data_IF_491691266653
#
_entry.id   IF_491691266653
#
_cell.length_a   1.000
_cell.length_b   1.000
_cell.length_c   1.000
_cell.angle_alpha   90.00
_cell.angle_beta   90.00
_cell.angle_gamma   90.00
#
_symmetry.space_group_name_H-M   'P 1'
#
loop_
_entity.id
_entity.type
_entity.pdbx_description
1 polymer ?
#
# COMPACT_ATOMS: atom_id res chain seq x y z
N UNK A 1 -51.19 -45.48 -20.87
CA UNK A 1 -50.85 -43.80 -20.35
C UNK A 1 -50.23 -43.77 -19.16
N UNK A 2 -49.19 -43.13 -19.16
CA UNK A 2 -48.44 -42.12 -18.05
C UNK A 2 -47.28 -41.28 -18.78
N UNK A 3 -47.82 -40.38 -18.65
CA UNK A 3 -47.56 -38.80 -19.26
C UNK A 3 -46.92 -38.35 -17.86
N UNK A 4 -45.71 -37.66 -18.17
CA UNK A 4 -44.91 -36.66 -17.10
C UNK A 4 -43.47 -36.98 -17.21
N UNK A 5 -43.05 -36.22 -17.97
CA UNK A 5 -42.26 -34.45 -17.78
C UNK A 5 -41.10 -34.74 -16.92
N UNK A 6 -39.80 -34.97 -18.37
CA UNK A 6 -38.53 -34.59 -18.16
C UNK A 6 -38.10 -33.28 -18.53
N UNK A 7 -38.06 -32.85 -16.73
CA UNK A 7 -37.26 -31.76 -16.60
C UNK A 7 -35.82 -31.49 -17.08
N UNK A 8 -36.10 -30.84 -18.27
CA UNK A 8 -35.42 -30.12 -18.76
C UNK A 8 -34.85 -28.73 -17.55
N UNK A 9 -33.83 -29.12 -16.98
CA UNK A 9 -32.98 -28.22 -16.32
C UNK A 9 -32.38 -26.95 -17.17
N UNK A 10 -32.73 -26.25 -17.88
CA UNK A 10 -32.19 -25.16 -18.16
C UNK A 10 -31.20 -24.78 -16.92
N UNK A 11 -30.34 -24.89 -17.67
CA UNK A 11 -28.92 -23.74 -16.70
C UNK A 11 -28.92 -22.66 -17.47
N UNK A 12 -30.13 -22.04 -16.49
CA UNK A 12 -29.82 -20.51 -16.43
C UNK A 12 -28.47 -19.98 -15.96
N UNK A 13 -27.64 -19.53 -16.98
CA UNK A 13 -26.17 -18.86 -16.84
C UNK A 13 -26.68 -17.78 -15.76
N UNK A 14 -26.36 -18.39 -14.64
CA UNK A 14 -26.39 -16.54 -13.49
C UNK A 14 -25.42 -15.98 -14.06
N UNK A 15 -25.87 -14.71 -15.10
CA UNK A 15 -25.34 -13.52 -15.11
C UNK A 15 -25.05 -12.94 -13.58
N UNK A 16 -23.98 -13.52 -13.01
CA UNK A 16 -23.77 -12.65 -11.68
C UNK A 16 -23.02 -11.40 -12.15
N UNK A 17 -24.14 -10.21 -12.14
CA UNK A 17 -23.65 -9.15 -12.77
C UNK A 17 -22.31 -8.39 -11.80
N UNK A 18 -21.50 -7.82 -12.50
CA UNK A 18 -20.60 -7.09 -11.69
C UNK A 18 -20.83 -6.60 -10.87
N UNK A 19 -20.04 -6.38 -9.48
CA UNK A 19 -20.74 -5.44 -8.60
C UNK A 19 -20.83 -4.08 -8.78
N UNK A 20 -21.88 -3.08 -8.18
CA UNK A 20 -21.56 -1.83 -8.87
C UNK A 20 -19.89 -1.01 -8.22
N UNK A 21 -19.82 0.55 -8.49
CA UNK A 21 -19.26 0.77 -7.97
C UNK A 21 -19.91 1.04 -6.73
N UNK A 22 -19.33 1.19 -5.73
CA UNK A 22 -19.60 1.65 -4.20
C UNK A 22 -18.75 3.00 -3.64
N UNK A 23 -18.18 3.69 -4.19
CA UNK A 23 -18.12 4.93 -3.87
C UNK A 23 -17.75 6.22 -5.19
N UNK A 24 -18.65 7.36 -5.15
CA UNK A 24 -19.26 8.36 -5.55
C UNK A 24 -18.01 8.98 -6.14
N UNK A 25 -18.42 9.50 -7.14
CA UNK A 25 -17.24 10.81 -8.06
C UNK A 25 -16.98 11.99 -7.27
N UNK A 26 -17.82 12.27 -6.35
CA UNK A 26 -17.09 13.61 -5.27
C UNK A 26 -16.38 12.47 -4.19
N UNK A 27 -16.45 11.32 -3.84
CA UNK A 27 -15.33 11.17 -3.28
C UNK A 27 -13.95 10.91 -3.66
N UNK A 28 -14.01 10.57 -5.11
CA UNK A 28 -12.83 10.27 -5.66
C UNK A 28 -12.32 11.81 -5.86
N UNK A 29 -12.97 13.12 -6.27
CA UNK A 29 -12.41 13.91 -6.55
C UNK A 29 -11.75 14.18 -5.02
N UNK A 30 -12.22 14.40 -4.15
CA UNK A 30 -12.05 14.70 -2.68
C UNK A 30 -10.37 13.51 -2.22
N UNK A 31 -9.87 12.26 -3.22
CA UNK A 31 -8.56 11.79 -2.58
C UNK A 31 -8.01 12.70 -3.60
N UNK A 32 -8.17 12.37 -5.22
CA UNK A 32 -7.16 13.26 -5.95
C UNK A 32 -7.15 14.64 -5.08
N UNK A 33 -7.79 15.29 -4.59
CA UNK A 33 -7.16 16.46 -3.87
C UNK A 33 -6.41 16.35 -2.51
N UNK A 34 -7.15 15.93 -2.12
CA UNK A 34 -6.17 15.49 -0.48
C UNK A 34 -5.54 14.67 -0.56
N UNK A 35 -4.85 14.19 -1.45
CA UNK A 35 -3.59 13.35 -2.00
C UNK A 35 -3.01 14.67 -3.09
N UNK A 36 -2.91 15.26 -3.61
CA UNK A 36 -2.53 16.03 -4.14
C UNK A 36 -2.15 15.88 -5.67
N UNK A 37 -2.98 14.77 -6.14
CA UNK A 37 -2.09 13.88 -6.85
C UNK A 37 -1.78 15.37 -8.53
N UNK A 38 -0.83 15.25 -9.04
CA UNK A 38 -0.68 15.98 -10.17
C UNK A 38 -1.82 15.30 -11.46
N UNK A 39 -1.88 16.68 -11.98
CA UNK A 39 -2.88 16.31 -13.50
C UNK A 39 -2.25 15.18 -14.41
N UNK A 40 -0.55 15.57 -14.39
CA UNK A 40 -0.11 14.66 -15.05
C UNK A 40 0.27 13.20 -15.09
N UNK A 41 -0.50 12.70 -13.94
CA UNK A 41 -0.54 11.39 -13.44
C UNK A 41 -1.88 10.91 -14.17
N UNK A 42 -2.65 11.37 -14.89
CA UNK A 42 -3.92 10.85 -15.63
C UNK A 42 -4.35 10.49 -14.63
N UNK A 43 -4.92 10.41 -13.61
CA UNK A 43 -6.00 9.99 -12.21
C UNK A 43 -7.36 9.81 -13.42
N UNK A 44 -8.11 8.09 -13.25
CA UNK A 44 -9.47 8.39 -13.80
C UNK A 44 -10.44 7.83 -12.99
N UNK A 45 -11.23 8.37 -12.63
CA UNK A 45 -12.87 7.88 -11.64
C UNK A 45 -13.27 6.92 -12.65
N UNK A 46 -13.48 5.17 -12.85
CA UNK A 46 -14.14 4.18 -13.08
C UNK A 46 -15.33 4.77 -13.92
N UNK A 47 -15.92 4.18 -15.04
CA UNK A 47 -17.05 4.36 -15.51
C UNK A 47 -18.15 3.32 -15.27
N UNK A 48 -19.38 3.48 -15.16
CA UNK A 48 -20.27 2.44 -14.70
C UNK A 48 -19.82 1.23 -15.64
N UNK A 49 -20.01 -0.30 -14.27
CA UNK A 49 -19.63 -1.43 -14.96
C UNK A 49 -17.94 -1.55 -15.21
N UNK A 50 -17.02 -0.83 -15.00
CA UNK A 50 -15.81 -1.17 -14.97
C UNK A 50 -15.66 -1.63 -13.99
N UNK A 51 -14.45 -2.63 -13.80
CA UNK A 51 -13.61 -3.18 -12.54
C UNK A 51 -11.74 -3.20 -12.86
N UNK A 52 -11.37 -3.81 -11.59
CA UNK A 52 -10.25 -3.72 -11.04
C UNK A 52 -9.54 -4.15 -12.22
N UNK A 53 -9.99 -5.22 -13.03
CA UNK A 53 -9.74 -6.13 -14.44
C UNK A 53 -9.85 -4.81 -15.85
N UNK A 54 -10.33 -4.09 -15.64
CA UNK A 54 -10.60 -2.81 -16.65
C UNK A 54 -9.89 -1.55 -16.90
N UNK A 55 -8.92 -1.73 -16.21
CA UNK A 55 -7.79 -0.71 -16.30
C UNK A 55 -7.62 -0.31 -17.92
N UNK A 56 -7.57 0.65 -18.11
CA UNK A 56 -7.23 1.18 -20.11
C UNK A 56 -5.75 0.50 -20.36
N UNK A 57 -5.53 0.64 -21.75
CA UNK A 57 -3.80 0.36 -21.71
C UNK A 57 -3.09 1.84 -21.28
N UNK A 58 -1.95 1.70 -20.30
CA UNK A 58 -1.33 2.27 -19.96
C UNK A 58 -1.46 2.81 -18.60
N UNK A 59 -2.51 2.49 -17.72
CA UNK A 59 -3.03 2.28 -16.68
C UNK A 59 -2.99 1.60 -15.86
N UNK A 60 -3.13 1.42 -14.58
CA UNK A 60 -3.16 0.71 -13.44
C UNK A 60 -4.25 0.50 -12.52
N UNK A 61 -4.69 -0.60 -12.06
CA UNK A 61 -5.67 0.10 -10.94
C UNK A 61 -4.94 -0.04 -9.63
N UNK A 62 -5.60 0.87 -8.58
CA UNK A 62 -5.27 1.14 -7.78
C UNK A 62 -6.38 1.45 -6.73
N UNK A 63 -6.27 0.51 -5.28
CA UNK A 63 -7.80 0.87 -4.61
C UNK A 63 -7.53 1.90 -3.69
N UNK A 64 -8.82 2.36 -3.13
CA UNK A 64 -8.87 4.02 -2.28
C UNK A 64 -8.28 3.43 -1.15
N UNK A 65 -8.85 2.28 -0.62
CA UNK A 65 -8.19 1.75 0.95
C UNK A 65 -7.00 1.35 0.68
N UNK A 66 -5.94 1.66 0.08
CA UNK A 66 -4.72 1.71 0.42
C UNK A 66 -4.60 2.93 0.92
N UNK A 67 -4.66 4.16 0.46
CA UNK A 67 -4.25 5.49 0.61
C UNK A 67 -4.93 5.72 2.26
N UNK A 68 -6.45 5.38 2.22
CA UNK A 68 -7.12 6.18 3.65
C UNK A 68 -6.43 5.08 4.63
N UNK A 69 -6.88 3.48 4.94
CA UNK A 69 -6.42 2.72 5.82
C UNK A 69 -5.21 1.90 5.84
N UNK A 70 -4.57 1.47 4.39
CA UNK A 70 -3.24 1.12 4.10
C UNK A 70 -2.20 2.12 4.31
N UNK A 71 -2.19 3.37 4.63
CA UNK A 71 -1.18 4.28 4.91
C UNK A 71 -0.36 4.69 3.54
N UNK A 72 -0.69 4.04 2.75
CA UNK A 72 -0.19 4.09 1.04
C UNK A 72 -0.08 5.55 0.51
N UNK A 73 1.38 6.03 0.21
CA UNK A 73 1.39 7.04 -0.47
C UNK A 73 2.10 7.21 -1.34
N UNK A 74 1.59 8.47 -2.34
CA UNK A 74 2.43 8.26 -3.99
C UNK A 74 3.18 9.52 -4.01
N UNK A 75 4.71 9.65 -4.28
CA UNK A 75 5.81 8.54 -4.99
C UNK A 75 5.67 7.39 -4.19
N UNK A 76 6.23 6.35 -4.64
CA UNK A 76 6.34 5.17 -4.09
C UNK A 76 7.55 5.16 -3.29
N UNK A 77 7.61 4.26 -1.75
CA UNK A 77 9.34 3.94 -1.63
C UNK A 77 9.58 2.94 -1.64
N UNK A 78 11.02 3.18 -1.83
CA UNK A 78 11.49 1.99 -3.06
C UNK A 78 11.57 0.43 -2.10
N UNK A 79 11.55 0.30 -0.67
CA UNK A 79 11.10 -0.62 -0.11
C UNK A 79 9.99 -1.57 -0.88
N UNK A 80 8.98 0.05 -0.55
CA UNK A 80 7.67 -1.23 -1.26
C UNK A 80 7.61 -1.59 -2.63
N UNK A 81 8.80 -1.13 -3.87
CA UNK A 81 9.01 -1.37 -4.94
C UNK A 81 9.87 -2.76 -4.64
N UNK A 82 10.61 -2.71 -4.10
CA UNK A 82 11.38 -4.01 -3.97
C UNK A 82 10.69 -4.84 -3.58
N UNK A 83 9.61 -5.11 -2.65
CA UNK A 83 8.87 -5.76 -2.03
C UNK A 83 8.02 -6.61 -3.50
N UNK A 84 7.16 -5.66 -4.10
CA UNK A 84 6.97 -5.96 -5.65
C UNK A 84 7.37 -6.84 -6.56
N UNK A 85 9.04 -6.57 -6.48
CA UNK A 85 9.82 -6.99 -7.73
C UNK A 85 10.03 -8.08 -6.89
N UNK A 86 10.57 -8.55 -5.43
CA UNK A 86 10.86 -9.71 -4.97
C UNK A 86 10.02 -10.93 -4.86
N UNK A 87 8.75 -10.50 -4.80
CA UNK A 87 7.18 -11.53 -4.84
C UNK A 87 6.67 -11.44 -6.55
N UNK A 88 7.35 -10.67 -7.37
CA UNK A 88 6.77 -10.65 -8.52
C UNK A 88 5.29 -10.28 -8.80
N UNK A 89 4.94 -9.80 -8.17
CA UNK A 89 3.43 -9.35 -8.21
C UNK A 89 2.91 -7.58 -8.81
N UNK A 90 1.98 -7.66 -9.55
CA UNK A 90 1.59 -6.63 -9.76
C UNK A 90 0.48 -5.56 -8.09
N UNK A 91 0.80 -4.52 -8.54
CA UNK A 91 0.18 -3.81 -7.38
C UNK A 91 -1.73 -3.98 -6.81
N UNK A 92 -2.04 -3.92 -8.57
CA UNK A 92 -3.03 -4.46 -8.35
C UNK A 92 -3.98 -5.55 -7.68
N UNK A 93 -3.35 -6.68 -7.89
CA UNK A 93 -3.23 -7.90 -7.20
C UNK A 93 -3.00 -8.28 -5.55
N UNK A 94 -2.53 -6.81 -5.22
CA UNK A 94 -2.25 -6.48 -3.60
C UNK A 94 -3.95 -6.48 -2.96
N UNK A 95 -3.82 -7.55 -2.13
CA UNK A 95 -4.97 -7.07 -1.19
C UNK A 95 -4.54 -6.04 0.40
N UNK A 96 -5.46 -4.99 0.73
CA UNK A 96 -5.28 -4.22 1.22
C UNK A 96 -4.92 -4.48 2.82
N UNK A 97 -5.28 -5.47 2.96
CA UNK A 97 -4.30 -5.84 4.50
C UNK A 97 -2.85 -6.09 4.00
N UNK A 98 -2.59 -6.66 3.33
CA UNK A 98 -1.54 -6.57 2.60
C UNK A 98 -0.44 -5.52 2.61
N UNK A 99 -1.56 -4.26 1.99
CA UNK A 99 -0.62 -3.11 1.88
C UNK A 99 -0.55 -2.41 3.71
N UNK A 100 -1.49 -2.87 4.62
CA UNK A 100 -0.98 -2.68 5.83
C UNK A 100 0.17 -2.98 6.51
N UNK A 101 0.43 -4.86 6.16
CA UNK A 101 1.50 -5.07 6.75
C UNK A 101 2.68 -4.18 5.80
N UNK A 102 2.94 -4.21 5.01
CA UNK A 102 4.03 -3.25 4.03
C UNK A 102 4.09 -1.99 4.89
N UNK A 103 3.36 -0.93 5.26
CA UNK A 103 2.94 0.07 5.31
C UNK A 103 3.83 0.18 7.20
N UNK A 104 2.52 -0.48 7.32
CA UNK A 104 3.19 -0.42 9.30
C UNK A 104 4.61 -1.40 9.26
N UNK A 105 5.51 -2.13 8.90
CA UNK A 105 6.54 -2.68 8.72
C UNK A 105 7.65 -1.43 8.67
N UNK A 106 7.43 -0.69 7.64
CA UNK A 106 8.10 0.19 7.07
C UNK A 106 8.34 1.65 8.11
N UNK A 107 7.32 1.86 8.27
CA UNK A 107 6.87 3.04 9.23
C UNK A 107 7.50 2.75 10.58
N UNK A 108 7.29 1.43 11.23
CA UNK A 108 8.27 0.89 12.57
C UNK A 108 9.42 1.07 12.11
N UNK A 109 10.16 0.55 11.29
CA UNK A 109 11.76 0.19 10.74
C UNK A 109 12.14 2.11 10.90
N UNK A 110 11.72 2.97 10.32
CA UNK A 110 11.64 3.73 9.69
C UNK A 110 11.95 4.89 11.26
N UNK A 111 10.95 4.62 11.92
CA UNK A 111 10.32 5.22 12.87
C UNK A 111 11.81 4.93 14.18
N UNK A 112 12.22 3.50 14.17
CA UNK A 112 13.42 3.22 14.90
C UNK A 112 14.95 3.25 14.34
N UNK A 113 14.97 3.80 13.54
CA UNK A 113 16.15 4.42 12.49
C UNK A 113 16.65 3.03 12.31
N UNK A 114 15.94 2.00 11.85
CA UNK A 114 16.35 0.67 11.26
C UNK A 114 16.08 0.78 9.26
N UNK A 115 16.80 0.52 8.94
CA UNK A 115 16.75 0.43 7.43
C UNK A 115 15.72 -0.66 7.30
N UNK A 116 14.59 -0.68 6.55
CA UNK A 116 13.53 -1.46 6.07
C UNK A 116 14.09 -2.28 4.66
N UNK A 117 14.64 -2.94 5.24
CA UNK A 117 14.58 -4.06 3.56
C UNK A 117 13.41 -5.51 3.93
N UNK A 118 13.52 -6.07 2.58
CA UNK A 118 12.39 -7.20 1.88
C UNK A 118 12.95 -8.43 2.89
N UNK A 119 14.48 -8.23 3.11
CA UNK A 119 14.37 -9.17 4.07
C UNK A 119 14.54 -9.37 5.40
N UNK A 120 14.79 -7.67 5.88
CA UNK A 120 13.76 -7.72 7.40
C UNK A 120 12.20 -8.28 7.05
N UNK A 121 11.61 -7.92 6.44
CA UNK A 121 10.33 -7.94 6.18
C UNK A 121 9.17 -9.99 6.23
N UNK A 122 10.38 -10.11 5.50
CA UNK A 122 10.00 -11.47 5.33
C UNK A 122 10.48 -12.30 6.97
N UNK A 123 11.25 -11.69 7.70
CA UNK A 123 10.91 -12.32 8.87
C UNK A 123 9.90 -12.44 9.59
N UNK A 124 9.17 -11.16 9.60
CA UNK A 124 7.40 -11.27 10.20
C UNK A 124 6.73 -11.99 8.95
N UNK A 125 6.61 -12.13 7.84
CA UNK A 125 5.85 -11.88 7.37
C UNK A 125 5.77 -13.15 5.93
N UNK A 126 5.32 -13.65 6.27
CA UNK A 126 4.66 -15.07 4.89
C UNK A 126 3.95 -14.61 3.97
N UNK A 127 4.28 -14.37 2.48
CA UNK A 127 3.58 -14.70 1.59
C UNK A 127 3.07 -15.38 1.33
N UNK A 128 1.44 -15.21 0.69
CA UNK A 128 0.45 -15.94 0.20
C UNK A 128 -0.59 -15.34 -0.05
N UNK A 129 -1.12 -16.47 -1.68
CA UNK A 129 -2.53 -15.62 -2.05
C UNK A 129 -3.75 -16.28 -1.58
N UNK A 130 -4.54 -15.62 -1.82
CA UNK A 130 -6.32 -15.98 -1.37
C UNK A 130 -7.29 -15.81 -2.28
N UNK A 131 -8.09 -16.19 -3.11
CA UNK A 131 -8.65 -15.65 -4.17
C UNK A 131 -8.42 -14.67 -4.88
N UNK A 132 -7.02 -15.06 -5.67
CA UNK A 132 -6.45 -14.56 -6.13
C UNK A 132 -6.06 -12.98 -5.87
N UNK A 133 -6.38 -12.80 -4.91
CA UNK A 133 -5.32 -11.45 -4.10
C UNK A 133 -3.73 -12.10 -3.63
N UNK A 134 -2.63 -11.56 -3.70
CA UNK A 134 -1.39 -11.30 -2.70
C UNK A 134 -2.04 -10.79 -1.46
N UNK A 135 -1.19 -11.59 -0.37
CA UNK A 135 -1.15 -10.67 1.06
C UNK A 135 0.24 -11.42 1.95
N UNK A 136 0.14 -11.12 2.77
CA UNK A 136 0.51 -11.47 4.00
C UNK A 136 0.34 -11.83 5.34
N UNK A 137 0.72 -12.85 6.06
CA UNK A 137 1.01 -13.13 7.25
C UNK A 137 1.70 -13.64 7.94
N UNK A 138 1.55 -13.20 9.47
CA UNK A 138 2.19 -13.17 10.80
C UNK A 138 2.86 -14.64 10.69
N UNK A 139 4.38 -14.55 10.93
CA UNK A 139 4.89 -15.89 10.70
C UNK A 139 4.91 -16.38 12.09
N UNK A 140 4.46 -17.43 12.68
CA UNK A 140 4.35 -18.01 14.19
C UNK A 140 5.77 -18.21 14.64
N UNK A 141 6.84 -18.04 14.26
CA UNK A 141 8.17 -17.84 14.61
C UNK A 141 8.64 -16.96 14.57
N UNK A 142 8.34 -15.90 14.41
CA UNK A 142 8.54 -14.24 14.57
C UNK A 142 7.75 -13.36 15.39
N UNK A 143 8.32 -12.63 16.71
CA UNK A 143 7.41 -11.70 17.55
C UNK A 143 6.18 -10.84 16.41
N UNK A 144 5.76 -10.78 17.28
CA UNK A 144 4.62 -9.67 16.80
C UNK A 144 4.93 -7.81 16.90
N UNK A 145 4.82 -7.35 15.56
CA UNK A 145 5.87 -6.33 15.69
C UNK A 145 4.05 -5.42 15.24
N UNK A 146 2.88 -6.05 14.65
CA UNK A 146 2.14 -5.04 14.00
C UNK A 146 0.71 -5.86 15.33
N UNK A 147 0.64 -4.93 15.63
CA UNK A 147 -0.89 -5.37 17.12
C UNK A 147 -2.33 -5.40 16.46
N UNK A 148 -2.86 -6.44 16.43
CA UNK A 148 -4.58 -5.93 16.02
C UNK A 148 -4.74 -5.60 14.44
N UNK A 149 -4.00 -6.40 13.99
CA UNK A 149 -4.26 -6.07 12.00
C UNK A 149 -5.57 -6.06 11.87
N UNK A 150 -5.87 -5.52 10.80
CA UNK A 150 -7.30 -5.75 10.21
C UNK A 150 -7.50 -7.10 10.19
N UNK A 151 -8.83 -7.72 10.50
CA UNK A 151 -9.40 -8.84 10.30
C UNK A 151 -10.01 -9.40 8.64
N UNK A 152 -10.40 -8.46 7.99
CA UNK A 152 -11.10 -8.01 7.00
C UNK A 152 -10.89 -6.54 6.19
N UNK A 153 -11.37 -6.35 5.46
CA UNK A 153 -11.89 -5.49 4.24
C UNK A 153 -12.80 -5.48 4.03
N UNK A 154 -14.16 -4.60 4.48
CA UNK A 154 -15.51 -4.94 3.24
C UNK A 154 -15.28 -4.23 2.57
N UNK A 155 -15.85 -4.62 1.34
CA UNK A 155 -16.68 -3.97 0.32
C UNK A 155 -15.28 -2.93 -0.89
N UNK A 156 -13.85 -3.52 -0.42
CA UNK A 156 -12.73 -2.85 -0.86
C UNK A 156 -12.75 -2.66 -2.45
N UNK A 157 -13.28 -3.79 -3.02
CA UNK A 157 -12.81 -4.19 -4.60
C UNK A 157 -13.65 -3.38 -5.63
N UNK A 158 -14.76 -3.02 -4.97
CA UNK A 158 -15.40 -1.54 -5.84
C UNK A 158 -14.86 -0.46 -5.63
N UNK A 159 -14.53 -0.14 -4.77
CA UNK A 159 -13.51 1.03 -4.52
C UNK A 159 -11.84 1.46 -5.37
N UNK A 160 -12.05 1.30 -6.71
CA UNK A 160 -10.98 1.31 -7.96
C UNK A 160 -11.10 3.08 -8.34
N UNK A 161 -9.70 2.92 -8.64
CA UNK A 161 -9.98 4.00 -9.78
C UNK A 161 -8.53 4.18 -10.68
N UNK A 162 -7.69 4.37 -11.78
CA UNK A 162 -7.03 4.33 -12.46
C UNK A 162 -6.14 5.40 -12.62
N UNK A 163 -4.78 4.75 -12.76
CA UNK A 163 -3.61 5.94 -12.72
C UNK A 163 -2.73 5.66 -13.86
N UNK A 164 -2.04 6.64 -14.24
CA UNK A 164 -1.06 6.14 -15.56
C UNK A 164 0.21 5.34 -14.74
N UNK A 165 0.53 3.81 -15.48
CA UNK A 165 1.52 3.33 -15.63
C UNK A 165 2.73 3.63 -14.46
N UNK A 166 3.25 4.50 -15.63
CA UNK A 166 4.30 5.33 -14.93
C UNK A 166 4.72 6.11 -14.08
N UNK A 167 3.37 6.02 -13.46
CA UNK A 167 3.41 6.86 -11.78
C UNK A 167 4.39 6.06 -10.78
N UNK A 168 4.32 4.59 -11.07
CA UNK A 168 4.86 3.37 -10.27
C UNK A 168 5.80 3.11 -11.08
N UNK A 169 7.38 3.78 -11.11
CA UNK A 169 8.80 3.90 -11.25
C UNK A 169 9.32 2.63 -11.52
N UNK A 170 8.26 1.26 -11.27
CA UNK A 170 9.23 0.25 -11.79
C UNK A 170 8.02 -0.49 -12.80
N UNK A 171 8.70 -1.57 -13.78
CA UNK A 171 8.08 -2.73 -14.78
C UNK A 171 7.52 -3.65 -13.75
N UNK A 172 5.87 -3.44 -13.73
CA UNK A 172 4.77 -4.85 -13.37
C UNK A 172 4.37 -5.66 -13.96
N UNK A 173 4.87 -6.92 -13.64
CA UNK A 173 4.47 -7.93 -14.50
C UNK A 173 2.85 -8.59 -13.48
N UNK A 174 1.95 -8.49 -13.84
CA UNK A 174 0.84 -9.78 -13.48
C UNK A 174 1.55 -11.22 -12.93
N UNK A 175 0.75 -11.27 -11.36
CA UNK A 175 1.82 -12.69 -11.26
C UNK A 175 0.42 -13.68 -11.27
N UNK A 176 0.99 -15.10 -12.01
CA UNK A 176 -0.24 -16.02 -11.98
C UNK A 176 -0.65 -16.58 -10.34
N UNK A 177 -1.65 -17.32 -10.03
CA UNK A 177 -1.92 -18.05 -9.19
C UNK A 177 -1.43 -19.23 -8.72
N UNK A 178 -0.24 -19.50 -8.92
CA UNK A 178 0.81 -20.69 -8.90
C UNK A 178 0.95 -20.55 -7.46
N UNK A 179 1.24 -21.86 -7.05
CA UNK A 179 1.87 -22.08 -5.63
C UNK A 179 3.13 -20.97 -4.96
N UNK A 180 2.49 -20.61 -3.91
CA UNK A 180 3.16 -19.60 -3.33
C UNK A 180 4.42 -20.57 -2.04
N UNK A 181 5.42 -21.02 -2.78
CA UNK A 181 6.53 -21.44 -2.03
C UNK A 181 6.32 -21.23 -0.76
N UNK A 182 6.47 -21.88 0.71
CA UNK A 182 6.48 -21.50 2.07
C UNK A 182 7.61 -21.04 2.33
N UNK A 183 8.30 -20.05 2.89
CA UNK A 183 9.59 -19.27 3.31
C UNK A 183 9.91 -19.82 4.31
N UNK A 184 10.67 -20.42 4.24
CA UNK A 184 11.03 -21.37 6.17
C UNK A 184 12.48 -20.32 6.77
N UNK A 185 11.85 -19.13 6.39
CA UNK A 185 13.32 -17.94 7.32
C UNK A 185 13.50 -18.27 8.34
N UNK A 186 14.69 -18.44 9.39
CA UNK A 186 15.20 -18.57 11.04
C UNK A 186 14.78 -17.00 11.27
N UNK A 187 14.38 -17.21 12.48
CA UNK A 187 14.13 -15.83 13.16
C UNK A 187 15.12 -15.75 13.69
N UNK A 188 15.84 -14.55 13.57
CA UNK A 188 17.01 -13.96 13.94
C UNK A 188 17.42 -13.72 15.39
N UNK A 189 16.80 -14.18 16.59
CA UNK A 189 16.87 -14.01 17.09
C UNK A 189 18.17 -12.94 18.41
N UNK A 190 19.16 -13.09 17.94
CA UNK A 190 20.48 -12.59 18.27
C UNK A 190 20.99 -11.26 17.75
N UNK A 191 19.91 -11.06 16.81
CA UNK A 191 20.20 -9.47 15.89
C UNK A 191 19.92 -8.44 16.35
N UNK A 192 20.23 -7.43 17.06
CA UNK A 192 19.89 -5.96 17.66
C UNK A 192 19.06 -5.39 16.57
N UNK A 193 18.89 -5.36 15.65
CA UNK A 193 17.33 -4.46 15.41
C UNK A 193 16.42 -5.78 15.27
N UNK A 194 16.96 -6.90 15.52
CA UNK A 194 15.09 -7.69 15.47
C UNK A 194 14.88 -7.28 16.83
N UNK A 195 15.45 -7.70 17.83
CA UNK A 195 15.30 -7.66 19.45
C UNK A 195 14.40 -6.28 19.66
N UNK A 196 15.08 -5.12 19.25
CA UNK A 196 15.08 -3.47 19.52
C UNK A 196 13.76 -3.38 19.14
N UNK A 197 13.08 -3.65 17.78
CA UNK A 197 11.91 -3.24 17.13
C UNK A 197 10.46 -3.82 18.08
N UNK A 198 10.15 -2.66 18.23
CA UNK A 198 8.65 -2.50 19.42
C UNK A 198 7.64 -3.12 18.20
N UNK A 199 6.19 -3.36 19.23
CA UNK A 199 5.62 -3.59 18.41
C UNK A 199 4.30 -2.33 18.64
N UNK A 200 3.31 -2.22 17.63
CA UNK A 200 2.47 -1.04 17.56
C UNK A 200 1.81 -1.23 16.88
N UNK A 201 0.10 -0.42 17.65
CA UNK A 201 -1.07 -0.88 16.79
C UNK A 201 -1.06 -0.92 15.49
N UNK A 202 -2.23 -1.30 14.93
CA UNK A 202 -2.88 -0.96 13.25
C UNK A 202 -3.16 0.36 13.63
N UNK A 203 -3.09 1.29 12.92
CA UNK A 203 -3.55 2.71 13.37
C UNK A 203 -3.84 3.73 11.80
N UNK A 204 -4.61 4.01 11.11
CA UNK A 204 -4.07 5.53 9.85
C UNK A 204 -3.12 6.32 10.79
N UNK A 205 -2.33 6.47 9.81
CA UNK A 205 -1.05 7.36 10.50
C UNK A 205 -1.78 8.35 9.91
N UNK A 206 -1.28 9.54 11.16
CA UNK A 206 -1.02 10.99 10.71
C UNK A 206 -0.16 11.51 9.27
N UNK A 207 -0.89 12.25 8.97
CA UNK A 207 -0.12 12.58 7.56
C UNK A 207 1.40 13.22 7.64
N UNK A 208 1.47 13.93 8.83
CA UNK A 208 2.79 14.74 9.41
C UNK A 208 3.90 13.19 10.02
N UNK A 209 3.40 12.27 10.34
CA UNK A 209 3.97 11.01 10.80
C UNK A 209 4.39 10.29 9.81
N UNK A 210 3.96 10.00 8.60
CA UNK A 210 4.04 9.56 7.61
C UNK A 210 5.33 10.69 6.84
N UNK A 211 5.11 11.43 6.97
CA UNK A 211 6.54 12.51 6.45
C UNK A 211 7.73 12.13 8.04
N UNK A 212 7.63 12.54 8.33
CA UNK A 212 8.64 12.07 9.77
C UNK A 212 8.94 11.00 9.49
N UNK A 213 8.44 9.73 9.31
CA UNK A 213 8.75 8.73 8.69
C UNK A 213 9.28 8.32 7.06
N UNK A 214 9.51 9.55 7.11
CA UNK A 214 10.37 9.23 5.32
C UNK A 214 9.26 8.61 4.48
N UNK A 215 8.11 8.48 4.63
CA UNK A 215 6.87 7.51 3.94
C UNK A 215 5.68 8.27 3.51
N UNK A 216 6.22 9.61 3.86
CA UNK A 216 5.18 11.08 2.30
C UNK A 216 5.85 11.85 1.95
N UNK A 217 6.14 12.70 0.87
CA UNK A 217 6.97 13.61 0.17
C UNK A 217 6.24 15.19 0.67
N UNK A 218 4.92 14.93 0.89
CA UNK A 218 4.03 16.14 1.58
C UNK A 218 5.00 16.93 2.63
N UNK A 219 6.26 17.09 2.62
CA UNK A 219 7.10 18.48 2.92
C UNK A 219 7.51 19.43 2.13
N UNK A 220 7.71 21.07 2.25
CA UNK A 220 8.62 22.09 1.45
C UNK A 220 10.28 21.47 1.45
N UNK A 221 10.67 21.28 0.43
CA UNK A 221 11.63 21.06 -0.27
C UNK A 221 12.86 22.17 0.91
N UNK A 222 12.55 23.47 1.04
CA UNK A 222 13.40 24.66 1.81
C UNK A 222 13.50 25.03 3.27
N UNK A 223 12.17 23.79 3.65
CA UNK A 223 12.36 23.84 5.00
C UNK A 223 13.18 23.71 5.65
N UNK A 224 14.12 24.52 6.79
CA UNK A 224 14.59 24.22 7.59
C UNK A 224 14.33 23.86 8.87
N UNK A 225 12.85 23.44 9.20
CA UNK A 225 12.71 22.47 10.65
C UNK A 225 12.44 21.26 10.21
N UNK A 226 12.32 20.25 10.83
CA UNK A 226 11.96 18.89 10.63
C UNK A 226 10.99 18.23 11.65
N UNK A 227 9.96 17.54 11.14
CA UNK A 227 8.98 17.39 11.74
C UNK A 227 9.56 16.24 13.43
N UNK A 228 8.50 16.22 14.08
CA UNK A 228 9.52 15.27 15.12
C UNK A 228 7.96 14.44 16.63
N UNK A 229 8.09 13.77 17.01
CA UNK A 229 6.34 13.53 17.77
C UNK A 229 6.89 14.09 19.18
N UNK A 230 6.15 14.66 19.97
CA UNK A 230 6.72 15.42 21.08
C UNK A 230 5.27 15.02 22.39
N UNK A 231 5.98 14.71 23.30
CA UNK A 231 5.17 14.33 24.31
C UNK A 231 5.32 15.25 25.97
N UNK A 232 4.26 16.05 25.62
CA UNK A 232 4.81 17.19 26.34
C UNK A 232 5.95 18.49 25.28
N UNK A 233 7.15 18.74 26.21
CA UNK A 233 8.12 19.08 25.46
C UNK A 233 9.32 18.23 25.53
N UNK A 234 8.93 17.21 25.64
CA UNK A 234 9.97 16.17 25.01
C UNK A 234 9.84 15.68 23.86
N UNK A 235 11.04 15.56 22.53
CA UNK A 235 10.97 14.48 22.01
C UNK A 235 10.85 13.30 22.38
N UNK A 236 10.11 12.14 21.28
CA UNK A 236 9.88 10.96 22.00
C UNK A 236 10.18 10.13 20.74
N UNK A 237 10.62 9.09 20.73
CA UNK A 237 10.29 8.00 19.46
C UNK A 237 8.87 8.21 18.74
N UNK A 238 9.14 7.85 17.47
CA UNK A 238 8.32 8.26 16.05
C UNK A 238 6.94 7.17 16.21
N UNK A 239 7.74 5.68 16.67
CA UNK A 239 6.35 4.97 16.70
C UNK A 239 5.47 5.15 17.89
N UNK A 240 6.02 6.09 18.85
CA UNK A 240 4.85 6.34 19.78
C UNK A 240 3.71 6.93 19.30
N UNK A 241 3.44 7.32 18.17
CA UNK A 241 2.47 8.04 17.40
C UNK A 241 1.01 6.98 17.24
N UNK A 242 1.31 5.72 17.40
CA UNK A 242 0.64 4.53 17.08
C UNK A 242 -0.01 4.63 17.89
N UNK A 243 0.19 4.72 19.43
CA UNK A 243 -0.42 4.58 20.73
C UNK A 243 -1.60 5.69 21.18
N UNK A 244 -1.50 6.80 19.87
CA UNK A 244 -2.17 8.23 20.50
C UNK A 244 -2.41 8.53 21.86
N UNK A 245 -1.42 9.10 22.35
CA UNK A 245 -1.07 9.36 23.47
C UNK A 245 -1.76 10.99 24.02
N UNK A 246 -2.38 10.87 25.14
CA UNK A 246 -3.17 12.13 25.28
C UNK A 246 -2.66 13.67 25.84
N UNK A 247 -1.10 13.40 25.48
CA UNK A 247 0.13 14.65 25.66
C UNK A 247 1.00 14.63 24.19
N UNK A 248 0.65 13.72 23.40
CA UNK A 248 1.35 13.27 22.54
C UNK A 248 0.78 14.36 20.97
N UNK A 249 1.97 14.91 19.97
CA UNK A 249 1.75 15.56 19.05
C UNK A 249 2.72 15.64 18.14
N UNK A 250 2.28 15.39 16.62
CA UNK A 250 3.47 15.85 15.83
C UNK A 250 3.55 17.56 15.78
N UNK A 251 5.03 17.99 16.30
CA UNK A 251 5.50 19.46 16.11
C UNK A 251 6.49 19.20 15.24
N UNK A 252 7.38 20.15 14.76
CA UNK A 252 8.58 20.77 14.22
C UNK A 252 9.31 21.13 15.34
N UNK A 253 10.77 20.53 14.75
CA UNK A 253 11.84 21.72 15.64
C UNK A 253 13.07 21.91 14.21
N UNK A 254 13.60 23.02 15.10
CA UNK A 254 14.28 23.39 13.80
C UNK A 254 15.71 22.31 13.21
N UNK A 255 16.21 22.21 12.35
CA UNK A 255 17.16 21.77 12.12
C UNK A 255 18.38 21.90 12.41
N UNK A 256 19.49 21.01 12.78
CA UNK A 256 20.72 21.57 13.17
C UNK A 256 21.27 21.96 12.17
N UNK A 257 22.61 22.85 12.23
CA UNK A 257 23.44 23.34 11.57
C UNK A 257 23.80 22.48 10.21
N UNK A 258 24.62 21.54 10.81
CA UNK A 258 25.14 20.15 10.44
C UNK A 258 24.26 19.61 9.43
N UNK A 259 23.45 19.58 10.26
CA UNK A 259 21.68 18.76 9.48
C UNK A 259 21.48 18.86 8.04
N UNK A 260 21.25 18.12 7.17
CA UNK A 260 20.76 18.24 5.79
C UNK A 260 19.36 19.12 6.06
N UNK A 261 18.59 19.36 5.28
CA UNK A 261 17.47 19.55 5.04
C UNK A 261 16.75 18.39 4.67
N UNK A 262 15.54 18.42 5.60
CA UNK A 262 14.86 17.19 6.08
C UNK A 262 14.22 16.51 4.50
N UNK A 263 13.71 17.13 3.54
CA UNK A 263 13.03 17.02 2.48
C UNK A 263 14.33 15.73 1.71
N UNK A 264 15.34 16.36 1.85
CA UNK A 264 16.54 15.65 1.07
C UNK A 264 16.93 14.78 1.50
N UNK A 265 16.74 14.16 2.68
CA UNK A 265 17.29 13.09 3.33
C UNK A 265 16.03 12.12 3.12
N UNK A 266 14.40 12.47 3.19
CA UNK A 266 13.57 11.40 2.64
C UNK A 266 13.12 11.28 1.44
N UNK A 267 13.50 12.19 0.41
CA UNK A 267 13.51 12.04 -0.90
C UNK A 267 14.08 10.34 -1.51
N UNK A 268 15.32 10.24 -0.63
CA UNK A 268 16.11 9.19 -1.40
C UNK A 268 15.28 7.75 -0.64
N UNK A 269 14.52 7.95 -0.10
CA UNK A 269 13.29 6.70 0.43
C UNK A 269 12.44 6.19 -0.82
N UNK A 270 12.41 7.54 -2.03
CA UNK A 270 11.36 7.11 -2.85
C UNK A 270 12.15 6.95 -4.60
N UNK A 271 11.61 6.22 -5.07
CA UNK A 271 11.29 6.44 -6.55
C UNK A 271 10.16 7.42 -7.38
N UNK A 272 10.82 8.86 -7.81
CA UNK A 272 10.29 9.42 -8.26
C UNK A 272 9.54 9.40 -9.49
N UNK A 273 8.76 9.30 -10.03
CA UNK A 273 8.03 9.01 -11.10
C UNK A 273 8.91 10.12 -12.72
N UNK A 274 9.18 9.15 -13.49
CA UNK A 274 10.21 10.33 -14.81
C UNK A 274 8.90 10.43 -15.55
N UNK A 275 9.37 12.10 -15.97
CA UNK A 275 8.01 12.56 -16.66
C UNK A 275 7.65 11.81 -17.68
N UNK A 276 8.81 11.32 -18.78
CA UNK A 276 8.63 10.74 -19.90
C UNK A 276 8.08 9.08 -19.90
N UNK A 277 8.09 8.18 -18.39
CA UNK A 277 7.43 7.35 -17.99
C UNK A 277 5.57 7.49 -18.24
N UNK A 278 5.17 9.02 -17.32
CA UNK A 278 4.48 9.17 -17.34
C UNK A 278 3.74 9.85 -18.50
N UNK A 279 4.73 10.85 -19.19
CA UNK A 279 4.44 11.00 -21.05
C UNK A 279 3.72 10.02 -21.91
N UNK A 280 4.46 8.68 -21.70
CA UNK A 280 4.49 7.74 -22.61
C UNK A 280 3.38 7.26 -22.82
N UNK A 281 3.01 7.02 -24.41
CA UNK A 281 1.39 6.55 -24.49
C UNK A 281 1.59 4.76 -24.71
N UNK A 282 -0.14 4.46 -24.01
CA UNK A 282 0.03 2.95 -23.82
C UNK A 282 0.40 2.18 -25.05
N UNK A 283 0.88 1.38 -25.11
CA UNK A 283 0.83 0.56 -25.96
C UNK A 283 -0.55 -0.54 -25.98
N UNK A 284 -1.01 -0.59 -27.11
CA UNK A 284 -2.01 -1.26 -27.58
C UNK A 284 -2.51 -2.66 -26.75
N UNK A 285 -1.80 -3.24 -26.74
CA UNK A 285 -1.75 -4.72 -26.08
C UNK A 285 -2.57 -4.37 -24.73
N UNK A 286 -4.00 -4.64 -24.52
CA UNK A 286 -4.83 -4.77 -23.97
C UNK A 286 -4.53 -6.40 -23.20
N UNK A 287 -4.15 -6.26 -21.92
CA UNK A 287 -4.23 -7.67 -21.24
C UNK A 287 -5.80 -7.47 -21.02
N UNK A 288 -6.47 -8.77 -21.62
CA UNK A 288 -7.70 -9.37 -20.73
C UNK A 288 -7.86 -9.74 -19.32
N UNK A 289 -7.40 -9.27 -18.82
CA UNK A 289 -7.13 -9.75 -16.74
C UNK A 289 -8.56 -10.66 -16.44
N UNK A 290 -8.35 -11.60 -15.80
CA UNK A 290 -8.96 -12.12 -15.09
C UNK A 290 -8.40 -12.03 -13.50
N UNK A 291 -9.16 -11.03 -12.59
CA UNK A 291 -9.59 -10.96 -11.43
C UNK A 291 -10.51 -12.05 -10.81
N UNK A 292 -10.22 -13.22 -10.27
CA UNK A 292 -11.43 -14.24 -9.63
C UNK A 292 -12.11 -12.60 -8.36
N UNK A 293 -13.26 -12.73 -9.29
CA UNK A 293 -14.69 -11.61 -8.48
C UNK A 293 -15.54 -12.60 -7.47
#
# INVERSE_FOLDING_TARGET
MSTGERHEDSLEEMSVGLPPLKWSKKVFDGLVQNFKFPNSWGVRYPNDGQTAADAPAGYITLFWDYFTEGNFRLPVTRLFLDILAYYKFHISQLHPIGMVWIRHFEFLCRSMHIEPTVNHFRVFYQFHCSQGFYSFAQRSSAKKILLDPPKSFHDWKPKIFFIKVGVISMKMTFRGTEDIVVDNMKTPQSEIWYQDLKDVPSIELPKRALVAAGMSLYWKMDREDKPVYMEGDKIVSLYIVAYKRENGRMATVPKRADEELWYLQIVRNFALPRDEDVAAQPSTVAGKFNFAF
#
